data_IF_007935616010
#
_entry.id   IF_007935616010
#
_cell.length_a   1.000
_cell.length_b   1.000
_cell.length_c   1.000
_cell.angle_alpha   90.00
_cell.angle_beta   90.00
_cell.angle_gamma   90.00
#
_symmetry.space_group_name_H-M   'P 1'
#
loop_
_entity.id
_entity.type
_entity.pdbx_description
1 polymer ?
#
# COMPACT_ATOMS: atom_id res chain seq x y z
N UNK A 1 37.09 -13.20 18.10
CA UNK A 1 36.65 -12.91 16.84
C UNK A 1 35.43 -13.24 16.12
N UNK A 2 34.75 -14.58 16.29
CA UNK A 2 33.65 -15.13 16.09
C UNK A 2 32.48 -14.18 16.14
N UNK A 3 32.44 -13.88 17.62
CA UNK A 3 31.38 -13.34 17.94
C UNK A 3 31.47 -11.65 17.75
N UNK A 4 32.24 -11.35 17.75
CA UNK A 4 32.46 -9.57 16.97
C UNK A 4 31.91 -9.72 15.31
N UNK A 5 32.14 -10.30 14.89
CA UNK A 5 31.96 -11.03 13.12
C UNK A 5 30.10 -10.90 13.38
N UNK A 6 29.82 -11.75 14.31
CA UNK A 6 28.68 -11.95 14.76
C UNK A 6 27.35 -10.83 15.06
N UNK A 7 28.18 -9.86 15.87
CA UNK A 7 27.56 -8.55 16.21
C UNK A 7 27.41 -7.34 14.94
N UNK A 8 28.85 -7.85 14.66
CA UNK A 8 28.93 -6.76 13.32
C UNK A 8 27.92 -6.83 12.14
N UNK A 9 27.63 -8.65 11.92
CA UNK A 9 26.54 -8.79 10.30
C UNK A 9 25.54 -8.32 11.00
N UNK A 10 24.68 -8.72 12.43
CA UNK A 10 23.53 -8.51 13.04
C UNK A 10 23.30 -6.91 12.55
N UNK A 11 24.43 -5.60 13.04
CA UNK A 11 24.29 -4.56 13.35
C UNK A 11 23.88 -4.14 12.07
N UNK A 12 24.47 -4.61 10.59
CA UNK A 12 24.61 -4.24 9.41
C UNK A 12 23.07 -4.57 8.69
N UNK A 13 22.30 -5.88 9.23
CA UNK A 13 21.35 -6.48 8.68
C UNK A 13 20.20 -5.67 9.68
N UNK A 14 20.13 -5.32 10.56
CA UNK A 14 19.14 -4.57 11.82
C UNK A 14 19.30 -2.44 10.63
N UNK A 15 20.32 -2.25 10.35
CA UNK A 15 20.39 -1.04 9.24
C UNK A 15 19.98 -1.05 8.28
N UNK A 16 19.54 -2.49 7.71
CA UNK A 16 18.88 -2.10 6.18
C UNK A 16 17.42 -2.13 6.44
N UNK A 17 16.92 -3.12 7.41
CA UNK A 17 15.61 -2.82 7.80
C UNK A 17 14.88 -1.39 7.97
N UNK A 18 15.53 -0.74 8.43
CA UNK A 18 15.05 0.99 8.70
C UNK A 18 14.98 1.85 7.61
N UNK A 19 15.43 1.20 6.69
CA UNK A 19 16.09 2.21 5.56
C UNK A 19 14.56 2.74 4.57
N UNK A 20 13.18 1.23 5.07
CA UNK A 20 12.03 1.41 4.28
C UNK A 20 11.30 2.82 5.08
N UNK A 21 11.16 3.84 3.76
CA UNK A 21 9.89 4.83 4.33
C UNK A 21 8.89 4.53 4.12
N UNK A 22 7.99 4.17 5.25
CA UNK A 22 6.34 3.92 5.04
C UNK A 22 5.86 5.13 4.48
N UNK A 23 6.13 5.66 3.73
CA UNK A 23 5.11 6.24 2.93
C UNK A 23 3.88 5.70 2.75
N UNK A 24 3.52 6.35 3.93
CA UNK A 24 1.43 6.41 3.98
C UNK A 24 1.22 7.13 2.84
N UNK A 25 0.34 6.91 1.71
CA UNK A 25 0.18 7.77 1.10
C UNK A 25 -1.74 8.64 1.93
N UNK A 26 -1.01 9.87 2.09
CA UNK A 26 -2.14 10.64 2.97
C UNK A 26 -3.20 10.93 2.01
N UNK A 27 -4.55 9.96 2.36
CA UNK A 27 -5.83 10.52 1.12
C UNK A 27 -7.06 10.03 1.94
N UNK A 28 -7.40 11.60 2.42
CA UNK A 28 -8.74 11.70 3.50
C UNK A 28 -10.31 11.50 2.43
N UNK A 29 -10.79 10.25 2.48
CA UNK A 29 -11.95 9.95 2.10
C UNK A 29 -13.32 9.92 3.07
N UNK A 30 -14.48 10.27 2.94
CA UNK A 30 -15.35 9.98 3.56
C UNK A 30 -15.90 9.09 3.57
N UNK A 31 -15.55 8.15 4.84
CA UNK A 31 -16.04 6.74 4.87
C UNK A 31 -17.08 6.56 5.09
N UNK A 32 -18.10 7.65 5.23
CA UNK A 32 -19.37 7.55 4.93
C UNK A 32 -20.84 7.76 3.90
N UNK A 33 -19.39 7.98 2.62
CA UNK A 33 -20.26 8.33 1.51
C UNK A 33 -20.51 6.31 0.81
N UNK A 34 -21.63 6.83 0.66
CA UNK A 34 -22.22 5.30 -0.23
C UNK A 34 -21.44 4.95 -1.50
N UNK A 35 -21.53 3.72 -2.07
CA UNK A 35 -21.28 3.72 -3.43
C UNK A 35 -20.12 2.59 -3.60
N UNK A 36 -19.84 1.72 -2.92
CA UNK A 36 -18.73 0.76 -2.76
C UNK A 36 -18.91 0.00 -4.37
N UNK A 37 -16.84 -0.07 -5.07
CA UNK A 37 -16.61 -0.74 -5.84
C UNK A 37 -16.06 -1.73 -5.81
N UNK A 38 -15.84 -2.60 -6.90
CA UNK A 38 -14.94 -3.48 -6.97
C UNK A 38 -13.96 -3.39 -8.26
N UNK A 39 -12.66 -3.65 -7.69
CA UNK A 39 -11.59 -3.17 -8.40
C UNK A 39 -11.34 -4.14 -8.92
N UNK A 40 -10.26 -4.07 -10.40
CA UNK A 40 -9.66 -5.44 -11.13
C UNK A 40 -8.68 -6.17 -10.49
N UNK A 41 -8.38 -5.79 -9.37
CA UNK A 41 -7.67 -6.66 -8.10
C UNK A 41 -8.45 -7.65 -7.43
N UNK A 42 -9.58 -7.26 -7.78
CA UNK A 42 -10.58 -8.26 -6.64
C UNK A 42 -11.06 -7.72 -5.42
N UNK A 43 -10.71 -6.28 -5.11
CA UNK A 43 -11.15 -5.80 -3.93
C UNK A 43 -11.93 -5.04 -3.96
N UNK A 44 -12.70 -4.96 -3.33
CA UNK A 44 -14.11 -3.72 -2.75
C UNK A 44 -13.23 -2.66 -1.65
N UNK A 45 -13.71 -1.66 -2.77
CA UNK A 45 -13.86 -0.35 -1.75
C UNK A 45 -15.00 0.61 -1.34
N UNK A 46 -14.97 1.10 0.14
CA UNK A 46 -16.18 1.36 0.66
C UNK A 46 -16.78 2.23 -0.36
N UNK A 47 -16.11 3.03 -1.28
CA UNK A 47 -16.28 4.49 -1.62
C UNK A 47 -15.40 4.37 -3.33
N UNK A 48 -16.04 5.69 -4.12
CA UNK A 48 -15.25 5.87 -4.89
C UNK A 48 -13.54 6.33 -4.82
N UNK A 49 -13.45 7.67 -3.76
CA UNK A 49 -12.37 7.91 -3.16
C UNK A 49 -11.11 7.24 -2.84
N UNK A 50 -12.09 6.09 -1.94
CA UNK A 50 -10.86 5.06 -1.60
C UNK A 50 -10.37 4.21 -2.56
N UNK A 51 -11.10 3.93 -3.57
CA UNK A 51 -10.69 3.43 -5.27
C UNK A 51 -9.42 4.42 -5.44
N UNK A 52 -9.35 5.48 -5.99
CA UNK A 52 -9.22 6.38 -6.33
C UNK A 52 -7.96 6.98 -5.03
N UNK A 53 -7.63 7.02 -4.36
CA UNK A 53 -6.45 6.37 -3.50
C UNK A 53 -5.30 5.41 -3.81
N UNK A 54 -6.23 4.35 -3.94
CA UNK A 54 -5.31 3.57 -3.82
C UNK A 54 -4.25 3.50 -5.75
N UNK A 55 -5.77 3.58 -6.71
CA UNK A 55 -5.66 4.15 -7.58
C UNK A 55 -4.14 5.13 -7.53
N UNK A 56 -3.35 6.47 -7.07
CA UNK A 56 -2.22 6.89 -6.91
C UNK A 56 -1.65 5.79 -6.48
N UNK A 57 -1.15 5.22 -5.60
CA UNK A 57 -0.07 4.19 -4.82
C UNK A 57 0.14 3.01 -6.76
N UNK A 58 -0.81 2.55 -7.22
CA UNK A 58 -0.80 1.69 -8.63
C UNK A 58 0.17 2.45 -9.39
N UNK A 59 -0.39 3.81 -9.47
CA UNK A 59 0.13 4.86 -10.83
C UNK A 59 1.68 5.15 -10.14
N UNK A 60 2.38 5.24 -9.22
CA UNK A 60 3.52 5.61 -8.71
C UNK A 60 4.76 4.29 -8.85
N UNK A 61 4.04 2.88 -9.17
CA UNK A 61 4.29 1.94 -9.40
C UNK A 61 4.34 1.54 -10.70
N UNK A 62 3.28 2.48 -12.00
CA UNK A 62 3.47 2.01 -13.55
C UNK A 62 2.27 1.33 -13.71
N UNK A 63 1.73 1.09 -12.49
CA UNK A 63 0.18 0.08 -12.90
C UNK A 63 -1.16 0.90 -13.13
N UNK A 64 -1.93 0.41 -12.97
CA UNK A 64 -3.77 1.02 -13.24
C UNK A 64 -4.26 -0.12 -12.73
N UNK A 65 -5.00 0.40 -12.08
CA UNK A 65 -6.45 -0.22 -11.27
C UNK A 65 -7.97 0.36 -12.37
N UNK A 66 -8.25 -0.84 -12.55
CA UNK A 66 -9.29 -0.27 -13.07
C UNK A 66 -11.13 -0.91 -12.24
N UNK A 67 -12.17 -0.29 -12.44
CA UNK A 67 -13.39 -0.73 -11.75
C UNK A 67 -13.66 -2.35 -12.86
N UNK A 68 -13.73 -2.73 -12.10
CA UNK A 68 -14.15 -4.72 -12.80
C UNK A 68 -16.12 -4.03 -12.73
N UNK A 69 -16.75 -3.46 -11.61
CA UNK A 69 -18.04 -3.53 -11.29
C UNK A 69 -18.30 -2.72 -10.20
N UNK A 70 -19.52 -1.97 -10.74
CA UNK A 70 -20.12 -1.20 -9.18
C UNK A 70 -20.39 -2.37 -8.19
N UNK A 71 -20.61 -1.50 -6.76
CA UNK A 71 -20.73 -2.72 -5.70
C UNK A 71 -19.24 -3.70 -5.26
N UNK A 72 -19.67 -4.56 -4.63
CA UNK A 72 -18.76 -5.57 -3.90
C UNK A 72 -18.10 -6.33 -5.05
N UNK A 73 -16.70 -6.31 -4.89
CA UNK A 73 -16.65 -8.13 -5.57
C UNK A 73 -17.50 -8.89 -4.91
#
# INVERSE_FOLDING_TARGET
MKYFTIVSVIALIMAMMMLSPVEGSFCPCNLKEKGEVCGSNGVTYKNRCEFDCTQRDYKKLGRKLNIQKMGTC
#
